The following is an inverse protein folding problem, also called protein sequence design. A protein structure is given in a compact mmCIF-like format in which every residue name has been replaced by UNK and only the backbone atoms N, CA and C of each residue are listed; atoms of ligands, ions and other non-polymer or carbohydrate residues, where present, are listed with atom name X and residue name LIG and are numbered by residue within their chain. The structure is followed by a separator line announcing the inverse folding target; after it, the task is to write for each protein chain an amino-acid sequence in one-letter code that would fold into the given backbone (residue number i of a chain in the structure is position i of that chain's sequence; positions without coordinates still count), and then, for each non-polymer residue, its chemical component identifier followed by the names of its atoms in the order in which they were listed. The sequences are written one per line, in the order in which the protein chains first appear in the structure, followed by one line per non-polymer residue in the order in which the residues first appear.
data_IF_587584450055
#
_entry.id   IF_587584450055
#
_cell.length_a   1.000
_cell.length_b   1.000
_cell.length_c   1.000
_cell.angle_alpha   90.00
_cell.angle_beta   90.00
_cell.angle_gamma   90.00
#
_symmetry.space_group_name_H-M   'P 1'
#
loop_
_entity.id
_entity.type
_entity.pdbx_description
1 polymer ?
#
# COMPACT_ATOMS: atom_id res chain seq x y z
N UNK A 1 2.80 15.57 50.04
CA UNK A 1 2.70 16.55 49.17
C UNK A 1 3.26 16.04 47.92
N UNK A 2 2.89 15.10 46.73
CA UNK A 2 3.79 14.92 45.55
C UNK A 2 4.34 15.70 44.80
N UNK A 3 5.83 15.66 44.72
CA UNK A 3 6.98 16.45 44.39
C UNK A 3 6.10 16.96 42.71
N UNK A 4 6.17 18.12 42.27
CA UNK A 4 5.93 18.67 41.34
C UNK A 4 6.61 18.21 40.13
N UNK A 5 6.52 16.90 39.23
CA UNK A 5 7.55 16.75 37.84
C UNK A 5 7.96 18.11 37.24
N UNK A 6 9.52 18.38 37.11
CA UNK A 6 9.86 19.51 36.70
C UNK A 6 9.99 18.98 35.14
N UNK A 7 9.77 19.70 34.17
CA UNK A 7 10.05 19.02 32.82
C UNK A 7 11.50 19.65 32.63
N UNK A 8 12.52 18.65 31.99
CA UNK A 8 13.64 18.59 31.65
C UNK A 8 13.41 20.67 30.72
N UNK A 9 14.48 21.34 30.90
CA UNK A 9 14.90 22.47 30.19
C UNK A 9 14.66 21.99 28.46
N UNK A 10 14.58 22.91 27.80
CA UNK A 10 13.83 22.57 26.06
C UNK A 10 15.02 23.53 25.58
N UNK A 11 15.71 23.62 24.66
CA UNK A 11 16.64 24.08 23.78
C UNK A 11 16.32 23.70 21.94
N UNK A 12 15.90 24.83 20.82
CA UNK A 12 15.86 23.72 20.08
C UNK A 12 17.16 23.80 19.57
N UNK A 13 16.97 22.99 18.65
CA UNK A 13 18.41 22.04 18.16
C UNK A 13 18.67 23.01 17.30
N UNK A 14 19.86 23.19 17.49
CA UNK A 14 20.97 24.68 16.88
C UNK A 14 21.42 23.71 15.04
N UNK A 15 20.73 24.30 14.49
CA UNK A 15 20.85 23.47 13.04
C UNK A 15 19.27 23.80 12.24
N UNK A 16 20.34 24.80 11.14
CA UNK A 16 19.05 24.98 10.02
C UNK A 16 19.83 23.77 8.91
N UNK A 17 19.82 22.62 8.84
CA UNK A 17 20.32 22.14 7.66
C UNK A 17 18.94 22.04 6.85
N UNK A 18 18.63 22.29 5.59
CA UNK A 18 17.58 21.81 4.57
C UNK A 18 17.44 20.59 5.13
N UNK A 19 16.45 19.76 5.31
CA UNK A 19 16.04 18.30 5.15
C UNK A 19 15.77 18.00 3.51
N UNK A 20 16.84 17.36 3.08
CA UNK A 20 16.29 16.63 2.09
C UNK A 20 15.45 15.57 2.32
N UNK A 21 14.52 15.17 1.41
CA UNK A 21 13.86 13.71 0.92
C UNK A 21 15.03 12.85 0.63
N UNK A 22 15.40 11.52 1.13
CA UNK A 22 15.87 10.87 0.50
C UNK A 22 15.34 9.48 0.43
N UNK A 23 15.22 8.63 -0.34
CA UNK A 23 14.56 7.69 -0.34
C UNK A 23 15.70 6.40 -1.27
N UNK A 24 15.66 5.19 -0.81
CA UNK A 24 16.26 3.96 -1.25
C UNK A 24 15.98 3.48 -3.24
N UNK A 25 16.44 3.63 -3.64
CA UNK A 25 16.89 3.38 -4.98
C UNK A 25 17.37 2.13 -4.92
N UNK A 26 16.37 1.05 -5.58
CA UNK A 26 16.55 -0.37 -5.72
C UNK A 26 17.68 -0.93 -7.21
N UNK A 27 17.74 0.44 -7.97
CA UNK A 27 18.64 0.13 -8.91
C UNK A 27 19.62 0.37 -8.97
N UNK A 28 20.49 1.59 -8.27
CA UNK A 28 21.61 1.64 -7.37
C UNK A 28 21.86 1.28 -6.23
N UNK A 29 21.08 0.57 -5.24
CA UNK A 29 20.43 0.11 -4.22
C UNK A 29 21.18 0.83 -2.90
N UNK A 30 21.33 1.90 -3.12
CA UNK A 30 21.41 3.17 -2.42
C UNK A 30 20.35 3.91 -1.97
N UNK A 31 20.88 5.09 -0.62
CA UNK A 31 19.97 6.22 -0.20
C UNK A 31 20.50 7.11 -1.43
N UNK A 32 19.18 7.36 -2.01
CA UNK A 32 19.97 8.97 -2.52
C UNK A 32 19.05 10.17 -2.67
N UNK A 33 19.09 11.14 -2.77
CA UNK A 33 18.10 12.65 -2.63
C UNK A 33 17.14 12.45 -3.65
N UNK A 34 15.76 12.45 -3.34
CA UNK A 34 14.93 12.59 -4.05
C UNK A 34 14.51 14.05 -4.82
N UNK A 35 14.30 13.82 -6.62
CA UNK A 35 14.74 14.49 -7.13
C UNK A 35 13.11 14.36 -8.19
N UNK A 36 12.49 15.24 -8.33
CA UNK A 36 11.21 15.16 -9.05
C UNK A 36 11.19 15.55 -10.21
N UNK A 37 10.68 14.65 -11.38
CA UNK A 37 11.68 15.06 -13.09
C UNK A 37 10.59 16.28 -13.29
N UNK A 38 9.33 16.62 -13.00
CA UNK A 38 8.53 17.29 -13.13
C UNK A 38 8.45 18.69 -11.93
N UNK A 39 9.39 19.78 -11.95
CA UNK A 39 9.49 20.85 -10.55
C UNK A 39 9.34 20.14 -9.50
N UNK A 40 8.08 20.56 -8.90
CA UNK A 40 7.33 20.17 -7.49
C UNK A 40 6.91 19.00 -7.37
N UNK A 41 6.61 18.65 -8.89
CA UNK A 41 4.69 17.18 -8.90
C UNK A 41 6.09 16.23 -8.62
N UNK A 42 5.48 14.95 -8.03
CA UNK A 42 5.40 13.89 -7.94
C UNK A 42 4.48 12.43 -8.59
N UNK A 43 5.25 12.15 -9.15
CA UNK A 43 3.97 10.94 -9.70
C UNK A 43 4.42 9.80 -9.06
N UNK A 44 3.40 8.86 -8.49
CA UNK A 44 3.82 7.64 -7.70
C UNK A 44 2.60 6.74 -7.85
N UNK A 45 2.93 5.62 -8.36
CA UNK A 45 2.10 5.04 -8.58
C UNK A 45 2.32 3.32 -7.27
N UNK A 46 1.23 2.67 -7.58
CA UNK A 46 1.25 1.44 -6.51
C UNK A 46 0.24 0.46 -6.74
N UNK A 47 0.65 -0.65 -6.93
CA UNK A 47 -0.05 -1.58 -6.98
C UNK A 47 -0.83 -2.06 -5.45
N UNK A 48 -2.20 -2.51 -6.36
CA UNK A 48 -3.65 -2.07 -5.49
C UNK A 48 -4.12 -3.23 -5.25
N UNK A 49 -4.98 -3.74 -4.56
CA UNK A 49 -5.45 -4.89 -4.64
C UNK A 49 -6.14 -5.75 -5.85
N UNK A 50 -6.36 -7.35 -5.36
CA UNK A 50 -7.06 -8.05 -6.34
C UNK A 50 -8.15 -8.58 -5.56
N UNK A 51 -9.27 -8.27 -6.12
CA UNK A 51 -10.97 -8.62 -5.67
C UNK A 51 -11.32 -10.21 -5.56
N UNK A 52 -9.99 -11.34 -6.14
CA UNK A 52 -10.32 -12.86 -5.75
C UNK A 52 -10.66 -13.05 -3.94
N UNK A 53 -9.86 -12.16 -3.08
CA UNK A 53 -9.83 -12.80 -1.78
C UNK A 53 -10.43 -11.23 -0.73
N UNK A 54 -10.56 -11.86 0.38
CA UNK A 54 -11.04 -11.19 1.73
C UNK A 54 -9.52 -10.28 1.92
N UNK A 55 -9.93 -9.34 2.39
CA UNK A 55 -8.87 -7.99 2.58
C UNK A 55 -8.43 -8.91 4.65
N UNK A 56 -6.66 -8.52 4.15
CA UNK A 56 -6.25 -9.16 5.96
C UNK A 56 -5.77 -7.98 6.50
N UNK A 57 -5.02 -8.07 7.42
CA UNK A 57 -4.79 -6.88 8.50
C UNK A 57 -3.36 -6.23 7.40
N UNK A 58 -2.57 -7.32 6.40
CA UNK A 58 -1.37 -6.91 5.34
C UNK A 58 -1.60 -5.73 4.44
N UNK A 59 -2.58 -6.19 4.39
CA UNK A 59 -3.21 -4.94 3.45
C UNK A 59 -3.64 -3.74 4.08
N UNK A 60 -4.10 -3.74 5.01
CA UNK A 60 -4.52 -2.71 5.81
C UNK A 60 -3.17 -2.05 6.53
N UNK A 61 -2.38 -2.66 6.92
CA UNK A 61 -0.95 -2.23 6.90
C UNK A 61 -0.32 -1.51 6.04
N UNK A 62 -0.19 -2.14 4.93
CA UNK A 62 0.19 -1.12 3.69
C UNK A 62 -0.42 -0.43 3.46
N UNK A 63 -1.43 -0.02 3.15
CA UNK A 63 -1.98 1.12 2.71
C UNK A 63 -2.24 2.25 3.56
N UNK A 64 -1.96 1.88 4.87
CA UNK A 64 -1.98 2.75 5.86
C UNK A 64 -0.39 3.73 5.79
N UNK A 65 0.38 2.63 5.27
CA UNK A 65 1.94 2.94 5.44
C UNK A 65 2.06 4.30 4.19
N UNK A 66 1.35 3.70 2.90
CA UNK A 66 1.54 4.26 2.19
C UNK A 66 0.96 5.97 1.95
N UNK A 67 -0.40 5.98 2.50
CA UNK A 67 -1.18 7.21 2.92
C UNK A 67 -0.17 7.82 4.10
N UNK A 68 0.45 7.82 4.75
CA UNK A 68 1.66 8.43 6.08
C UNK A 68 2.44 8.39 4.83
N UNK A 69 3.04 7.79 4.14
CA UNK A 69 4.09 8.54 3.40
C UNK A 69 3.92 9.52 2.27
N UNK A 70 2.75 9.40 1.89
CA UNK A 70 2.32 10.43 0.97
C UNK A 70 1.84 11.62 1.99
N UNK A 71 1.28 11.84 3.02
CA UNK A 71 1.36 13.00 4.13
C UNK A 71 2.77 13.62 4.12
N UNK A 72 3.47 13.06 4.51
CA UNK A 72 4.85 13.62 4.60
C UNK A 72 5.54 14.01 3.58
N UNK A 73 5.62 13.43 2.30
CA UNK A 73 5.86 14.05 1.14
C UNK A 73 5.29 15.42 0.63
N UNK A 74 3.98 14.80 0.94
CA UNK A 74 3.13 16.32 0.63
C UNK A 74 3.26 17.67 1.86
N UNK A 75 3.01 17.44 2.92
CA UNK A 75 2.65 17.88 3.97
C UNK A 75 4.05 18.56 4.32
N UNK A 76 5.15 17.90 4.39
CA UNK A 76 6.47 17.92 5.55
C UNK A 76 7.43 18.63 4.70
N UNK A 77 7.22 17.91 2.85
CA UNK A 77 8.55 18.27 1.92
C UNK A 77 8.09 19.03 1.07
N UNK A 78 6.53 19.40 0.69
CA UNK A 78 5.43 20.38 -0.01
C UNK A 78 5.68 19.76 -1.18
N UNK A 79 5.70 18.68 -1.79
CA UNK A 79 5.36 18.29 -2.94
C UNK A 79 3.73 17.94 -3.15
N UNK A 80 3.40 18.05 -4.65
CA UNK A 80 2.61 17.93 -4.99
C UNK A 80 2.14 16.53 -6.05
N UNK A 81 1.57 15.50 -4.71
CA UNK A 81 1.65 14.24 -5.49
C UNK A 81 0.54 14.00 -6.13
N UNK A 82 1.10 13.28 -7.42
CA UNK A 82 -0.46 12.88 -8.21
C UNK A 82 0.04 10.78 -7.74
N UNK A 83 -0.86 10.69 -7.44
CA UNK A 83 -1.11 9.22 -6.25
C UNK A 83 -1.76 8.32 -6.89
N UNK A 84 -1.35 7.40 -8.34
CA UNK A 84 -2.41 6.04 -9.04
C UNK A 84 -1.96 4.95 -7.98
N UNK A 85 -3.56 3.91 -8.10
CA UNK A 85 -3.11 2.71 -7.60
C UNK A 85 -4.37 2.08 -8.84
N UNK A 86 -3.63 0.90 -9.11
CA UNK A 86 -4.82 0.13 -9.63
C UNK A 86 -5.40 -1.02 -9.11
N UNK A 87 -7.07 -1.42 -9.00
CA UNK A 87 -7.58 -2.66 -8.67
C UNK A 87 -7.30 -3.53 -9.77
N UNK A 88 -6.78 -4.64 -9.38
CA UNK A 88 -6.89 -5.69 -10.35
C UNK A 88 -8.10 -6.62 -10.29
N UNK A 89 -9.11 -6.89 -11.34
CA UNK A 89 -10.04 -7.61 -11.26
C UNK A 89 -10.30 -8.76 -12.22
N UNK A 90 -8.73 -8.48 -13.39
CA UNK A 90 -9.03 -9.75 -13.56
C UNK A 90 -7.67 -10.03 -14.00
N UNK A 91 -7.13 -11.35 -13.56
CA UNK A 91 -5.58 -12.25 -13.55
C UNK A 91 -5.61 -13.57 -13.62
N UNK A 92 -4.68 -14.04 -13.90
CA UNK A 92 -4.74 -15.39 -13.97
C UNK A 92 -5.23 -16.20 -12.73
N UNK A 93 -5.19 -15.78 -11.49
CA UNK A 93 -5.77 -16.32 -10.19
C UNK A 93 -6.81 -16.43 -10.41
N UNK A 94 -7.70 -14.98 -10.65
CA UNK A 94 -9.09 -14.70 -10.71
C UNK A 94 -9.65 -15.78 -12.37
N UNK A 95 -8.69 -16.42 -12.86
CA UNK A 95 -9.27 -16.86 -14.17
C UNK A 95 -9.28 -18.38 -13.57
N UNK A 96 -8.45 -18.43 -12.89
CA UNK A 96 -8.12 -20.42 -12.23
C UNK A 96 -9.34 -20.31 -11.33
N UNK A 97 -9.39 -19.81 -10.48
CA UNK A 97 -10.38 -19.55 -8.98
C UNK A 97 -11.62 -20.19 -9.28
N UNK A 98 -12.23 -18.70 -10.81
CA UNK A 98 -13.49 -19.12 -11.40
C UNK A 98 -13.29 -20.43 -11.99
N UNK A 99 -12.74 -20.97 -12.57
CA UNK A 99 -12.79 -21.78 -13.88
C UNK A 99 -12.91 -22.91 -12.80
N UNK A 100 -11.95 -23.52 -11.20
CA UNK A 100 -12.24 -24.49 -10.55
C UNK A 100 -13.60 -24.56 -9.51
N UNK A 101 -14.16 -23.14 -9.59
CA UNK A 101 -15.71 -23.08 -8.36
C UNK A 101 -16.62 -23.54 -9.81
N UNK A 102 -16.32 -23.35 -10.92
CA UNK A 102 -17.67 -23.33 -11.82
C UNK A 102 -17.61 -25.24 -12.44
N UNK A 103 -15.97 -25.76 -12.34
CA UNK A 103 -16.22 -27.11 -12.35
C UNK A 103 -16.82 -28.21 -11.30
N UNK A 104 -16.64 -27.58 -9.96
CA UNK A 104 -16.98 -28.12 -8.76
C UNK A 104 -18.57 -27.70 -8.78
N UNK A 105 -18.83 -26.83 -9.18
CA UNK A 105 -20.73 -26.67 -9.41
C UNK A 105 -21.34 -27.53 -10.38
N UNK A 106 -20.75 -27.85 -11.86
CA UNK A 106 -20.93 -29.07 -12.45
C UNK A 106 -20.59 -30.12 -12.06
N UNK A 107 -19.20 -30.83 -11.69
CA UNK A 107 -19.85 -31.99 -10.99
C UNK A 107 -20.79 -32.24 -9.95
N UNK A 108 -21.12 -31.12 -9.09
CA UNK A 108 -22.29 -31.08 -7.87
C UNK A 108 -23.45 -31.63 -8.69
N UNK A 109 -23.34 -31.14 -9.87
CA UNK A 109 -24.79 -30.76 -10.61
C UNK A 109 -24.93 -32.06 -11.00
N UNK A 110 -23.85 -32.90 -11.81
CA UNK A 110 -23.98 -34.54 -12.09
C UNK A 110 -24.56 -35.50 -11.57
N UNK A 111 -24.21 -35.27 -10.44
CA UNK A 111 -23.83 -36.32 -9.49
C UNK A 111 -25.59 -36.23 -8.70
N UNK A 112 -26.29 -35.40 -8.16
CA UNK A 112 -27.28 -34.67 -8.32
C UNK A 112 -28.44 -35.34 -9.66
N UNK A 113 -28.16 -35.25 -10.52
CA UNK A 113 -28.32 -35.67 -11.55
C UNK A 113 -28.40 -37.60 -11.94
N UNK A 114 -27.53 -37.87 -11.70
CA UNK A 114 -27.19 -39.17 -10.97
C UNK A 114 -28.37 -39.86 -10.16
N UNK A 115 -28.14 -39.70 -8.86
CA UNK A 115 -29.21 -39.88 -7.89
C UNK A 115 -30.57 -39.51 -8.06
N UNK A 116 -31.16 -38.77 -8.90
CA UNK A 116 -32.53 -38.46 -8.93
C UNK A 116 -33.05 -39.63 -10.40
N UNK A 117 -31.80 -40.23 -11.21
CA UNK A 117 -32.64 -41.23 -12.02
C UNK A 117 -32.18 -42.83 -11.44
N UNK A 118 -32.33 -42.61 -10.26
CA UNK A 118 -32.17 -44.40 -9.85
C UNK A 118 -33.22 -44.49 -9.08
#
# INVERSE_FOLDING_TARGET
MAAKRQQPDWSPPSGSGEVKLKLYNSLTRQKEVFVPQNGNLVTWYNCGPTVYDASHMGHARTYLTFDIVRRVISDYFGYNIHYVMNITDIDDKIIKRFVHIFLSILKFYNIINIELMN
#
